data_IF_599156451090
#
_entry.id   IF_599156451090
#
_cell.length_a   1.000
_cell.length_b   1.000
_cell.length_c   1.000
_cell.angle_alpha   90.00
_cell.angle_beta   90.00
_cell.angle_gamma   90.00
#
_symmetry.space_group_name_H-M   'P 1'
#
loop_
_entity.id
_entity.type
_entity.pdbx_description
1 polymer ?
#
# COMPACT_ATOMS: atom_id res chain seq x y z
N UNK A 1 8.23 -19.99 5.09
CA UNK A 1 6.62 -19.57 4.79
C UNK A 1 6.96 -18.31 4.57
N UNK A 2 6.01 -17.61 4.00
CA UNK A 2 6.31 -16.12 3.69
C UNK A 2 6.31 -15.52 4.96
N UNK A 3 7.38 -14.16 5.01
CA UNK A 3 7.20 -13.19 6.40
C UNK A 3 6.16 -12.43 6.18
N UNK A 4 5.53 -12.21 5.45
CA UNK A 4 3.84 -11.69 5.62
C UNK A 4 2.95 -12.67 4.47
N UNK A 5 1.89 -13.64 5.35
CA UNK A 5 1.00 -14.61 4.41
C UNK A 5 -0.31 -13.49 4.00
N UNK A 6 0.20 -12.78 3.23
CA UNK A 6 -0.65 -12.51 2.57
C UNK A 6 -1.49 -13.07 1.32
N UNK A 7 -1.37 -13.99 1.22
CA UNK A 7 -2.24 -15.25 0.64
C UNK A 7 -3.44 -16.04 1.02
N UNK A 8 -3.35 -15.94 2.96
CA UNK A 8 -4.51 -15.86 3.56
C UNK A 8 -5.41 -14.84 3.78
N UNK A 9 -6.55 -15.11 3.12
CA UNK A 9 -7.47 -13.82 3.35
C UNK A 9 -8.03 -13.58 4.40
N UNK A 10 -7.73 -13.94 5.69
CA UNK A 10 -7.70 -13.17 7.00
C UNK A 10 -6.76 -12.14 6.58
N UNK A 11 -5.22 -12.42 6.43
CA UNK A 11 -4.42 -11.40 6.74
C UNK A 11 -4.82 -10.62 5.94
N UNK A 12 -4.99 -10.96 4.30
CA UNK A 12 -5.30 -9.93 3.52
C UNK A 12 -6.74 -8.67 4.48
N UNK A 13 -7.87 -9.62 4.93
CA UNK A 13 -8.78 -8.64 5.58
C UNK A 13 -8.14 -7.26 6.76
N UNK A 14 -7.41 -8.06 7.33
CA UNK A 14 -6.68 -8.00 8.56
C UNK A 14 -5.85 -6.22 7.86
N UNK A 15 -5.39 -6.42 6.81
CA UNK A 15 -4.29 -5.55 6.30
C UNK A 15 -5.16 -4.84 5.39
N UNK A 16 -5.91 -4.97 4.93
CA UNK A 16 -7.33 -3.61 4.33
C UNK A 16 -7.61 -2.78 5.17
N UNK A 17 -8.45 -3.39 6.82
CA UNK A 17 -8.78 -2.71 7.87
C UNK A 17 -7.41 -1.55 7.99
N UNK A 18 -6.44 -2.61 8.45
CA UNK A 18 -5.35 -1.27 8.40
C UNK A 18 -5.27 -0.27 7.99
N UNK A 19 -5.22 -0.66 6.36
CA UNK A 19 -5.41 0.36 5.47
C UNK A 19 -5.90 1.63 5.38
N UNK A 20 -7.22 1.28 5.30
CA UNK A 20 -8.25 2.30 6.14
C UNK A 20 -8.27 2.93 6.90
N UNK A 21 -8.04 2.70 8.09
CA UNK A 21 -7.82 2.96 9.97
C UNK A 21 -6.70 4.05 9.10
N UNK A 22 -5.50 3.53 8.37
CA UNK A 22 -4.07 4.83 8.55
C UNK A 22 -4.99 5.68 7.55
N UNK A 23 -5.45 5.81 6.18
CA UNK A 23 -6.03 6.58 5.50
C UNK A 23 -6.64 7.26 6.00
N UNK A 24 -7.80 7.09 6.94
CA UNK A 24 -9.14 7.87 8.06
C UNK A 24 -8.08 8.78 8.68
N UNK A 25 -6.98 7.97 9.46
CA UNK A 25 -6.17 9.06 10.44
C UNK A 25 -5.66 9.95 9.59
N UNK A 26 -4.69 9.63 8.14
CA UNK A 26 -3.96 10.60 7.60
C UNK A 26 -5.29 11.52 7.06
N UNK A 27 -6.67 11.74 6.59
CA UNK A 27 -7.25 12.25 6.72
C UNK A 27 -7.86 13.29 7.40
N UNK A 28 -7.80 13.21 8.79
CA UNK A 28 -8.35 13.45 9.98
C UNK A 28 -7.13 14.94 10.69
N UNK A 29 -5.96 14.48 10.44
CA UNK A 29 -4.40 14.96 10.48
C UNK A 29 -4.26 16.14 9.55
N UNK A 30 -4.96 15.50 8.50
CA UNK A 30 -4.56 16.11 6.81
C UNK A 30 -2.70 16.36 6.62
N UNK A 31 -2.51 15.31 6.75
CA UNK A 31 -1.04 15.19 6.52
C UNK A 31 -0.68 13.91 5.39
N UNK A 32 -0.51 13.74 4.24
CA UNK A 32 0.25 13.02 3.09
C UNK A 32 1.11 12.26 3.63
N UNK A 33 1.93 12.51 4.38
CA UNK A 33 3.03 12.01 5.13
C UNK A 33 2.78 10.47 5.77
N UNK A 34 1.58 10.50 6.41
CA UNK A 34 1.02 8.97 6.88
C UNK A 34 0.84 8.27 5.87
N UNK A 35 0.01 8.90 4.57
CA UNK A 35 0.11 7.97 3.54
C UNK A 35 0.93 7.63 2.85
N UNK A 36 2.19 8.17 3.01
CA UNK A 36 3.30 8.12 1.97
C UNK A 36 3.92 7.34 2.92
N UNK A 37 4.20 6.84 3.76
CA UNK A 37 4.76 5.88 5.05
C UNK A 37 3.67 4.46 4.62
N UNK A 38 2.36 5.02 4.65
CA UNK A 38 1.82 3.52 4.27
C UNK A 38 2.20 2.91 2.91
N UNK A 39 2.54 4.20 2.19
CA UNK A 39 3.02 3.48 0.49
C UNK A 39 4.65 2.77 0.50
N UNK A 40 5.00 3.78 1.39
CA UNK A 40 6.53 3.04 1.42
C UNK A 40 6.64 1.67 2.20
N UNK A 41 5.66 1.36 3.05
CA UNK A 41 5.64 0.33 3.89
C UNK A 41 5.41 -0.97 2.88
N UNK A 42 4.49 -0.51 2.15
CA UNK A 42 3.67 -1.78 1.08
C UNK A 42 4.89 -2.11 0.21
N UNK A 43 5.49 -0.91 -0.27
CA UNK A 43 6.55 -0.79 -1.03
C UNK A 43 8.32 -1.93 -0.90
N UNK A 44 8.25 -1.59 0.66
CA UNK A 44 9.11 -2.74 1.53
C UNK A 44 8.46 -4.24 1.66
N UNK A 45 7.11 -4.42 1.98
CA UNK A 45 6.46 -5.81 1.78
C UNK A 45 6.70 -6.50 0.59
N UNK A 46 6.56 -5.61 -0.42
CA UNK A 46 6.69 -6.48 -2.00
C UNK A 46 7.63 -6.76 -2.53
N UNK A 47 9.03 -6.05 -1.99
CA UNK A 47 10.38 -6.32 -1.87
C UNK A 47 10.67 -7.41 -1.28
N UNK A 48 10.38 -7.34 -0.02
CA UNK A 48 10.79 -8.36 0.81
C UNK A 48 10.30 -10.06 0.15
N UNK A 49 8.49 -9.89 -0.38
CA UNK A 49 8.32 -11.34 -1.14
C UNK A 49 8.90 -11.73 -2.45
N UNK A 50 9.37 -10.74 -2.80
CA UNK A 50 10.48 -10.64 -4.33
C UNK A 50 11.79 -11.46 -3.96
N UNK A 51 12.50 -10.62 -3.00
CA UNK A 51 13.86 -11.40 -2.16
C UNK A 51 13.36 -12.75 -1.85
N UNK A 52 12.48 -12.96 -0.94
CA UNK A 52 12.27 -13.92 -0.58
C UNK A 52 12.00 -15.40 -1.60
N UNK A 53 11.23 -15.19 -2.87
CA UNK A 53 10.95 -15.69 -3.89
C UNK A 53 11.95 -16.16 -4.78
N UNK A 54 13.45 -15.44 -4.16
CA UNK A 54 14.60 -15.77 -5.56
C UNK A 54 15.74 -16.09 -3.97
N UNK A 55 15.08 -16.43 -3.10
CA UNK A 55 16.24 -16.63 -2.20
C UNK A 55 15.89 -17.96 -1.66
N UNK A 56 14.69 -18.39 -1.89
CA UNK A 56 13.92 -19.42 -1.16
C UNK A 56 14.80 -20.81 -1.72
N UNK A 57 15.59 -22.03 -1.36
CA UNK A 57 16.20 -22.59 -1.51
C UNK A 57 15.15 -23.90 -1.73
N UNK A 58 15.45 -25.02 -2.44
CA UNK A 58 14.76 -26.57 -1.86
C UNK A 58 13.07 -26.09 -1.84
N UNK A 59 12.36 -25.33 -2.15
CA UNK A 59 11.31 -24.76 -2.16
C UNK A 59 10.39 -25.53 -2.85
N UNK A 60 9.01 -26.33 -2.05
CA UNK A 60 8.24 -26.82 -2.70
C UNK A 60 7.07 -25.59 -3.40
N UNK A 61 6.56 -26.57 -4.79
CA UNK A 61 5.58 -25.65 -5.76
C UNK A 61 4.90 -25.22 -4.70
N UNK A 62 3.80 -25.61 -3.48
CA UNK A 62 3.02 -24.80 -3.29
C UNK A 62 3.55 -23.81 -1.88
N UNK A 63 4.96 -23.78 -1.43
CA UNK A 63 5.11 -22.32 -1.10
C UNK A 63 5.45 -20.96 -2.10
N UNK A 64 6.27 -21.42 -3.47
CA UNK A 64 6.44 -20.70 -4.68
C UNK A 64 5.62 -20.02 -4.90
N UNK A 65 3.93 -20.91 -5.15
CA UNK A 65 3.01 -20.31 -4.62
C UNK A 65 2.02 -19.60 -4.31
N UNK A 66 2.25 -19.58 -3.21
CA UNK A 66 1.83 -18.83 -1.71
C UNK A 66 2.32 -17.52 -1.75
N UNK A 67 4.56 -17.64 -1.95
CA UNK A 67 4.99 -16.07 -2.43
C UNK A 67 4.27 -15.58 -3.42
N UNK A 68 4.34 -16.35 -4.76
CA UNK A 68 3.66 -15.94 -5.57
C UNK A 68 2.29 -14.49 -5.44
N UNK A 69 1.87 -15.30 -5.15
CA UNK A 69 0.12 -14.97 -4.43
C UNK A 69 0.64 -13.74 -3.65
N UNK A 70 1.25 -14.12 -2.34
CA UNK A 70 1.56 -12.62 -1.70
C UNK A 70 1.86 -11.23 -2.90
N UNK A 71 2.96 -11.46 -3.82
CA UNK A 71 3.54 -10.60 -4.38
C UNK A 71 2.09 -10.16 -4.99
N UNK A 72 1.26 -10.73 -5.44
CA UNK A 72 0.19 -10.03 -6.56
C UNK A 72 -0.85 -9.42 -5.25
N UNK A 73 -0.95 -9.98 -4.39
CA UNK A 73 -1.81 -8.76 -3.42
C UNK A 73 -0.79 -7.54 -3.21
N UNK A 74 0.46 -7.56 -2.63
CA UNK A 74 1.24 -6.71 -2.72
C UNK A 74 0.83 -5.36 -3.60
N UNK A 75 0.94 -6.09 -4.66
CA UNK A 75 0.87 -5.16 -6.09
C UNK A 75 -0.67 -4.30 -5.93
N UNK A 76 -1.30 -4.81 -5.30
CA UNK A 76 -2.48 -4.12 -4.81
C UNK A 76 -2.72 -3.22 -3.99
N UNK A 77 -2.22 -3.89 -3.17
CA UNK A 77 -1.85 -2.47 -1.91
C UNK A 77 -1.35 -1.07 -2.10
N UNK A 78 -0.18 -1.69 -2.70
CA UNK A 78 0.97 -1.01 -3.48
C UNK A 78 0.32 0.52 -4.57
N UNK A 79 -0.49 -0.34 -5.19
CA UNK A 79 -1.65 0.56 -6.25
C UNK A 79 -2.33 1.64 -5.16
N UNK A 80 -3.01 1.09 -4.31
CA UNK A 80 -4.07 1.59 -3.58
C UNK A 80 -3.34 2.48 -2.55
N UNK A 81 -2.44 2.13 -2.17
CA UNK A 81 -1.36 3.28 -1.60
C UNK A 81 -1.08 4.46 -2.44
N UNK A 82 -0.47 4.05 -3.31
CA UNK A 82 -0.14 5.08 -3.96
C UNK A 82 -1.45 6.40 -4.65
N UNK A 83 -2.63 5.74 -4.58
CA UNK A 83 -3.80 6.83 -5.12
C UNK A 83 -4.63 7.27 -3.92
N UNK A 84 -4.27 6.85 -2.78
CA UNK A 84 -4.19 7.28 -1.42
C UNK A 84 -3.52 8.49 -1.01
N UNK A 85 -2.05 8.34 -1.05
CA UNK A 85 -0.96 9.28 -1.16
C UNK A 85 -1.53 10.55 -1.86
N UNK A 86 -1.63 10.20 -3.38
CA UNK A 86 -1.93 11.45 -4.05
C UNK A 86 -3.05 12.24 -3.65
N UNK A 87 -4.20 11.59 -3.51
CA UNK A 87 -5.91 12.18 -2.39
C UNK A 87 -4.73 12.96 -1.72
N UNK A 88 -4.33 11.95 -0.61
CA UNK A 88 -4.27 13.30 0.94
C UNK A 88 -3.24 14.04 0.49
N UNK A 89 -2.09 14.16 -0.36
CA UNK A 89 -1.34 15.45 -0.46
C UNK A 89 -2.04 16.36 -1.08
N UNK A 90 -3.29 16.10 -2.60
CA UNK A 90 -4.19 17.35 -2.52
C UNK A 90 -4.91 17.89 -1.57
N UNK A 91 -5.40 17.20 -0.59
CA UNK A 91 -6.08 17.58 0.64
C UNK A 91 -5.18 18.69 1.39
N UNK A 92 -3.80 17.83 1.86
CA UNK A 92 -2.85 18.71 2.60
C UNK A 92 -2.58 19.86 2.13
N UNK A 93 -2.41 20.07 0.60
CA UNK A 93 -1.92 20.77 -0.16
C UNK A 93 -3.18 22.28 -0.60
N UNK A 94 -4.60 21.94 -0.47
CA UNK A 94 -5.26 23.22 -0.30
C UNK A 94 -5.70 23.17 1.05
N UNK A 95 -5.51 22.14 2.30
CA UNK A 95 -5.20 22.81 3.78
C UNK A 95 -4.49 23.81 3.81
N UNK A 96 -3.06 24.13 3.98
CA UNK A 96 -2.27 24.43 4.24
C UNK A 96 -1.50 25.11 3.25
N UNK A 97 -2.36 25.40 1.51
CA UNK A 97 -2.18 26.29 0.71
C UNK A 97 -0.47 26.33 0.17
N UNK A 98 -0.10 24.84 0.31
CA UNK A 98 1.24 24.51 -0.46
C UNK A 98 0.81 24.12 -1.72
N UNK A 99 2.28 23.73 -2.31
CA UNK A 99 2.04 22.80 -3.75
C UNK A 99 1.88 21.66 -3.98
N UNK A 100 1.07 20.85 -4.41
CA UNK A 100 1.05 19.72 -4.33
C UNK A 100 2.22 18.90 -5.49
N UNK A 101 2.47 17.64 -4.79
CA UNK A 101 3.47 16.71 -5.57
C UNK A 101 3.50 16.21 -7.27
N UNK A 102 2.09 16.06 -7.34
CA UNK A 102 1.45 15.43 -8.59
C UNK A 102 -0.39 15.94 -8.55
N UNK A 103 -0.94 16.77 -9.98
CA UNK A 103 -1.93 16.53 -9.91
C UNK A 103 -2.67 15.96 -10.86
N UNK A 104 -2.15 14.91 -11.43
CA UNK A 104 -2.29 14.60 -13.16
C UNK A 104 -4.09 13.58 -12.41
N UNK A 105 -4.19 13.23 -11.31
CA UNK A 105 -5.56 12.60 -10.70
C UNK A 105 -6.56 13.19 -10.01
N UNK A 106 -6.40 14.59 -10.45
CA UNK A 106 -7.15 15.57 -9.67
C UNK A 106 -8.69 15.90 -9.86
N UNK A 107 -9.10 15.17 -11.33
CA UNK A 107 -9.97 14.67 -11.80
C UNK A 107 -10.78 14.14 -11.04
N UNK A 108 -10.23 12.77 -10.59
CA UNK A 108 -10.87 11.43 -9.78
C UNK A 108 -11.72 12.05 -8.67
N UNK A 109 -11.09 12.92 -7.74
CA UNK A 109 -11.42 13.38 -6.43
C UNK A 109 -12.06 14.44 -6.26
N UNK A 110 -12.35 15.31 -7.30
CA UNK A 110 -12.81 17.36 -7.54
C UNK A 110 -14.20 16.83 -7.12
N UNK A 111 -14.98 16.06 -6.72
CA UNK A 111 -16.36 15.93 -6.02
C UNK A 111 -16.23 15.38 -4.94
N UNK A 112 -15.34 15.08 -4.48
CA UNK A 112 -15.08 14.41 -2.71
C UNK A 112 -14.87 15.27 -2.02
#
# INVERSE_FOLDING_TARGET
MPIIDLSNPINVLIALILFILVVFLAKEIKRSNVTCILLLTFLTIIAGHCIEYVMVQNATEELLKTIANCIAVDFIFVFLSFIAYLWMDDVEAKERKIKTIDNSLDWFWKKV
#
